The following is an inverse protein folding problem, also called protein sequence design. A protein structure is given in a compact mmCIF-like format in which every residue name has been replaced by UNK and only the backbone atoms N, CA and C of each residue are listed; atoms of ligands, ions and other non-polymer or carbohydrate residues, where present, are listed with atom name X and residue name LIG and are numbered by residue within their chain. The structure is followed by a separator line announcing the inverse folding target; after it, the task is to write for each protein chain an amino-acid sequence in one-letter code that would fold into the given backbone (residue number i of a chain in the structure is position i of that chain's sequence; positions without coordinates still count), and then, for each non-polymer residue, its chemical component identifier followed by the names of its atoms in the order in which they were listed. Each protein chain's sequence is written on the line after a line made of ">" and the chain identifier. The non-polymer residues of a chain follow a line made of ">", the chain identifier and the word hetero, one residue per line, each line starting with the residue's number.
data_IF_335342944859
#
_entry.id   IF_335342944859
#
_cell.length_a   1.000
_cell.length_b   1.000
_cell.length_c   1.000
_cell.angle_alpha   90.00
_cell.angle_beta   90.00
_cell.angle_gamma   90.00
#
_symmetry.space_group_name_H-M   'P 1'
#
loop_
_entity.id
_entity.type
_entity.pdbx_description
1 polymer ?
#
# COMPACT_ATOMS: atom_id res chain seq x y z
N UNK A 1 -22.23 22.80 -31.30
CA UNK A 1 -20.69 22.33 -30.45
C UNK A 1 -20.50 22.50 -29.43
N UNK A 2 -20.84 22.04 -28.69
CA UNK A 2 -20.19 22.54 -26.84
C UNK A 2 -18.96 21.78 -27.08
N UNK A 3 -18.20 22.78 -26.60
CA UNK A 3 -16.77 22.36 -26.00
C UNK A 3 -16.88 21.42 -24.82
N UNK A 4 -17.42 20.02 -24.87
CA UNK A 4 -16.40 19.52 -23.67
C UNK A 4 -15.21 19.57 -23.15
N UNK A 5 -15.17 19.82 -21.80
CA UNK A 5 -14.18 20.36 -21.29
C UNK A 5 -13.63 19.04 -20.52
N UNK A 6 -12.75 18.59 -21.33
CA UNK A 6 -12.35 17.11 -21.41
C UNK A 6 -10.86 17.71 -20.87
N UNK A 7 -10.85 18.37 -20.13
CA UNK A 7 -9.38 19.36 -19.92
C UNK A 7 -9.44 19.34 -18.60
N UNK A 8 -7.69 18.96 -17.89
CA UNK A 8 -7.81 19.35 -16.25
C UNK A 8 -6.93 20.61 -16.27
N UNK A 9 -6.95 21.45 -15.19
CA UNK A 9 -6.76 22.31 -15.12
C UNK A 9 -5.57 23.10 -14.26
N UNK A 10 -4.68 23.29 -13.89
CA UNK A 10 -3.66 23.39 -13.19
C UNK A 10 -3.87 23.27 -11.50
N UNK A 11 -5.04 24.13 -11.57
CA UNK A 11 -6.04 23.71 -10.03
C UNK A 11 -6.38 22.72 -9.42
N UNK A 12 -7.20 21.61 -10.96
CA UNK A 12 -7.49 20.17 -10.48
C UNK A 12 -6.53 19.45 -9.75
N UNK A 13 -5.01 19.96 -10.47
CA UNK A 13 -3.86 18.85 -10.29
C UNK A 13 -3.23 19.32 -8.80
N UNK A 14 -3.47 20.33 -8.45
CA UNK A 14 -2.62 20.70 -7.07
C UNK A 14 -3.33 20.03 -6.41
N UNK A 15 -4.38 19.28 -5.67
CA UNK A 15 -5.00 18.25 -4.64
C UNK A 15 -4.43 17.03 -4.62
N UNK A 16 -4.54 16.56 -5.94
CA UNK A 16 -3.87 15.15 -6.63
C UNK A 16 -2.54 15.30 -6.41
N UNK A 17 -1.55 16.20 -6.56
CA UNK A 17 -0.01 16.60 -6.41
C UNK A 17 0.07 16.80 -4.60
N UNK A 18 -0.53 17.18 -3.95
CA UNK A 18 -0.80 16.96 -2.95
C UNK A 18 -0.84 15.48 -1.86
N UNK A 19 -1.76 14.95 -2.40
CA UNK A 19 -1.95 13.48 -2.38
C UNK A 19 -0.88 12.45 -2.61
N UNK A 20 -0.42 12.85 -3.87
CA UNK A 20 1.03 11.96 -4.59
C UNK A 20 2.13 12.06 -3.38
N UNK A 21 2.20 13.70 -3.21
CA UNK A 21 3.77 14.06 -2.59
C UNK A 21 3.33 13.30 -1.28
N UNK A 22 3.10 13.38 -0.48
CA UNK A 22 2.41 12.77 1.26
C UNK A 22 3.42 11.31 1.11
N UNK A 23 3.58 11.20 1.97
CA UNK A 23 5.02 10.26 2.68
C UNK A 23 6.28 10.10 1.95
N UNK A 24 6.08 11.01 0.18
CA UNK A 24 7.04 10.77 -0.60
C UNK A 24 8.04 12.13 -0.55
N UNK A 25 8.11 13.01 0.41
CA UNK A 25 8.87 13.99 0.15
C UNK A 25 10.28 13.75 0.56
N UNK A 26 10.81 12.82 0.85
CA UNK A 26 11.85 12.51 0.98
C UNK A 26 12.80 11.79 -0.31
N UNK A 27 11.91 11.17 -1.40
CA UNK A 27 12.39 10.40 -2.48
C UNK A 27 13.28 11.70 -3.35
N UNK A 28 14.02 11.30 -4.26
CA UNK A 28 15.28 11.95 -5.39
C UNK A 28 13.84 12.86 -5.99
N UNK A 29 13.17 12.34 -6.52
CA UNK A 29 12.59 12.50 -7.28
C UNK A 29 11.30 13.71 -7.50
N UNK A 30 10.53 13.05 -6.04
CA UNK A 30 9.86 14.15 -5.51
C UNK A 30 10.68 15.66 -5.11
N UNK A 31 11.91 15.68 -4.69
CA UNK A 31 12.48 16.43 -3.90
C UNK A 31 13.07 17.81 -5.66
N UNK A 32 13.08 16.96 -6.78
CA UNK A 32 13.49 17.44 -7.93
C UNK A 32 12.10 18.35 -8.66
N UNK A 33 11.28 17.52 -8.70
CA UNK A 33 10.03 18.33 -8.84
C UNK A 33 9.18 19.49 -7.91
N UNK A 34 9.66 19.22 -6.56
CA UNK A 34 9.40 20.01 -6.24
C UNK A 34 9.96 21.50 -6.08
N UNK A 35 11.39 21.65 -6.84
CA UNK A 35 12.21 22.48 -6.93
C UNK A 35 11.38 23.48 -7.48
N UNK A 36 10.86 22.80 -8.91
CA UNK A 36 9.92 24.27 -9.77
C UNK A 36 8.60 23.49 -9.42
N UNK A 37 7.75 23.46 -8.91
CA UNK A 37 6.63 22.44 -9.20
C UNK A 37 5.18 23.34 -9.25
N UNK A 38 5.30 24.41 -9.34
CA UNK A 38 4.21 25.47 -10.04
C UNK A 38 4.53 25.41 -11.54
N UNK A 39 5.41 25.34 -12.10
CA UNK A 39 5.97 25.07 -13.45
C UNK A 39 6.02 23.71 -14.00
N UNK A 40 6.54 22.70 -13.03
CA UNK A 40 6.60 21.30 -13.31
C UNK A 40 4.78 20.85 -13.57
N UNK A 41 4.39 21.48 -12.19
CA UNK A 41 2.55 20.98 -12.34
C UNK A 41 1.55 21.90 -13.73
N UNK A 42 1.91 22.78 -14.08
CA UNK A 42 1.45 23.65 -14.93
C UNK A 42 1.91 22.66 -16.28
N UNK A 43 3.01 22.60 -16.92
CA UNK A 43 3.41 21.71 -17.44
C UNK A 43 2.80 20.36 -18.18
N UNK A 44 2.87 19.61 -16.63
CA UNK A 44 2.38 18.09 -16.95
C UNK A 44 0.29 18.12 -17.41
N UNK A 45 -0.25 19.55 -16.44
CA UNK A 45 -1.62 20.12 -17.06
C UNK A 45 -1.35 19.82 -18.85
N UNK A 46 -0.83 20.55 -19.22
CA UNK A 46 -0.33 20.95 -20.86
C UNK A 46 -0.17 19.63 -21.24
N UNK A 47 0.89 18.69 -21.01
CA UNK A 47 1.14 17.47 -21.78
C UNK A 47 -0.10 16.42 -20.83
N UNK A 48 -0.54 16.35 -20.62
CA UNK A 48 -2.15 16.01 -20.21
C UNK A 48 -3.16 16.55 -21.50
N UNK A 49 -4.02 17.26 -21.66
CA UNK A 49 -4.68 17.93 -22.15
C UNK A 49 -4.35 17.54 -23.75
N UNK A 50 -3.22 17.77 -24.38
CA UNK A 50 -2.23 18.14 -25.46
C UNK A 50 -1.77 16.05 -26.18
N UNK A 51 -2.28 15.78 -25.10
CA UNK A 51 -2.31 14.48 -25.43
C UNK A 51 -0.86 13.53 -25.58
N UNK A 52 0.19 14.54 -25.04
CA UNK A 52 1.88 14.44 -25.33
C UNK A 52 2.92 14.12 -23.95
N UNK A 53 2.11 13.02 -22.94
CA UNK A 53 2.50 12.74 -21.71
C UNK A 53 3.64 11.64 -22.35
N UNK A 54 4.62 11.55 -21.96
CA UNK A 54 6.14 10.44 -22.27
C UNK A 54 6.21 9.87 -20.58
N UNK A 55 5.39 8.74 -20.26
CA UNK A 55 5.93 8.19 -19.27
C UNK A 55 6.91 7.56 -19.37
N UNK A 56 7.73 8.55 -18.19
CA UNK A 56 9.43 7.73 -17.65
C UNK A 56 9.41 7.26 -16.39
N UNK A 57 10.49 5.85 -16.45
CA UNK A 57 10.11 4.95 -15.10
C UNK A 57 11.52 4.53 -15.10
N UNK A 58 11.32 4.48 -13.26
CA UNK A 58 13.07 3.52 -12.59
C UNK A 58 12.94 2.04 -12.61
N UNK A 59 14.13 1.24 -12.93
CA UNK A 59 13.44 -0.20 -12.66
C UNK A 59 14.57 -0.18 -11.02
N UNK A 60 14.20 -0.78 -10.11
CA UNK A 60 14.94 -1.19 -9.25
C UNK A 60 14.79 -2.27 -8.85
N UNK A 61 15.82 -3.46 -7.91
CA UNK A 61 15.10 -4.50 -7.56
C UNK A 61 14.92 -4.65 -5.84
N UNK A 62 13.59 -4.91 -5.46
CA UNK A 62 13.45 -5.03 -3.77
C UNK A 62 13.97 -6.30 -3.75
N UNK A 63 15.45 -6.22 -2.92
CA UNK A 63 15.92 -7.60 -2.58
C UNK A 63 15.48 -8.16 -1.15
N UNK A 64 14.08 -8.24 -0.65
CA UNK A 64 13.69 -8.61 0.73
C UNK A 64 12.43 -8.45 0.66
N UNK A 65 11.37 -9.29 1.02
CA UNK A 65 11.73 -10.62 1.73
C UNK A 65 12.20 -11.54 -0.09
N UNK A 66 11.48 -11.02 -0.98
CA UNK A 66 11.73 -11.65 -2.25
C UNK A 66 12.50 -10.66 -3.38
N UNK A 67 13.32 -11.02 -3.84
CA UNK A 67 13.68 -10.23 -5.01
C UNK A 67 12.02 -10.00 -6.47
N UNK A 68 12.11 -8.78 -6.48
CA UNK A 68 10.87 -8.34 -7.49
C UNK A 68 11.70 -7.24 -8.25
N UNK A 69 11.26 -7.02 -9.74
CA UNK A 69 11.16 -5.53 -9.87
C UNK A 69 9.97 -5.22 -9.80
N UNK A 70 10.85 -3.52 -9.13
CA UNK A 70 9.91 -2.44 -9.39
C UNK A 70 9.77 -1.26 -9.92
N UNK A 71 8.95 -0.90 -10.98
CA UNK A 71 9.07 0.17 -11.76
C UNK A 71 9.00 1.40 -11.14
N UNK A 72 9.96 2.36 -10.53
CA UNK A 72 9.34 3.69 -9.85
C UNK A 72 8.79 4.31 -10.81
N UNK A 73 8.17 5.08 -10.93
CA UNK A 73 7.95 6.27 -11.54
C UNK A 73 8.23 7.53 -11.35
N UNK A 74 9.11 8.32 -12.17
CA UNK A 74 9.06 10.04 -11.38
C UNK A 74 7.65 10.83 -11.21
N UNK A 75 7.90 11.50 -10.68
CA UNK A 75 6.45 12.38 -9.96
C UNK A 75 5.51 12.92 -10.70
N UNK A 76 5.58 13.10 -11.96
CA UNK A 76 4.91 13.38 -12.65
C UNK A 76 3.73 12.71 -13.21
N UNK A 77 4.28 10.92 -13.39
CA UNK A 77 3.67 9.87 -13.82
C UNK A 77 3.03 9.52 -12.52
N UNK A 78 2.92 9.81 -11.13
CA UNK A 78 2.57 9.39 -10.52
C UNK A 78 1.58 10.27 -9.81
N UNK A 79 1.12 11.58 -10.10
CA UNK A 79 0.24 12.54 -10.16
C UNK A 79 -0.67 11.95 -11.34
N UNK A 80 -0.75 11.19 -12.60
CA UNK A 80 -1.61 11.23 -13.82
C UNK A 80 -1.81 9.75 -12.88
N UNK A 81 -1.14 8.78 -12.18
CA UNK A 81 -1.49 7.83 -11.83
C UNK A 81 -2.85 7.71 -10.74
N UNK A 82 -2.48 8.62 -9.71
CA UNK A 82 -3.12 9.40 -8.93
C UNK A 82 -4.45 10.24 -9.43
N UNK A 83 -4.49 10.79 -10.47
CA UNK A 83 -5.53 11.50 -11.14
C UNK A 83 -6.34 10.58 -11.58
N UNK A 84 -6.21 9.18 -12.40
CA UNK A 84 -6.84 7.94 -12.80
C UNK A 84 -7.49 7.65 -11.31
N UNK A 85 -6.70 7.34 -10.33
CA UNK A 85 -7.05 6.51 -9.41
C UNK A 85 -8.22 7.15 -8.57
N UNK A 86 -8.10 8.55 -8.66
CA UNK A 86 -8.95 9.02 -7.23
C UNK A 86 -10.38 9.26 -8.33
N UNK A 87 -10.42 9.59 -9.37
CA UNK A 87 -11.99 9.30 -10.61
C UNK A 87 -12.10 7.98 -10.66
N UNK A 88 -11.71 7.29 -10.55
CA UNK A 88 -12.35 5.85 -10.96
C UNK A 88 -11.91 4.90 -9.78
N UNK A 89 -12.04 5.32 -8.75
CA UNK A 89 -11.68 4.60 -7.68
C UNK A 89 -13.56 4.59 -6.80
N UNK A 90 -14.24 5.54 -6.69
CA UNK A 90 -16.16 5.30 -6.27
C UNK A 90 -16.61 3.75 -7.27
N UNK A 91 -16.27 3.73 -8.68
CA UNK A 91 -16.46 3.22 -9.11
C UNK A 91 -15.67 1.47 -9.00
N UNK A 92 -14.12 1.65 -9.46
CA UNK A 92 -13.75 0.55 -8.77
C UNK A 92 -14.09 -0.33 -7.50
N UNK A 93 -14.51 0.33 -6.46
CA UNK A 93 -14.87 -0.13 -4.90
C UNK A 93 -16.22 -0.55 -5.51
N UNK A 94 -17.34 0.04 -6.10
CA UNK A 94 -18.28 -0.78 -6.34
C UNK A 94 -18.66 -2.27 -7.07
N UNK A 95 -17.35 -2.79 -7.54
CA UNK A 95 -17.01 -3.71 -8.20
C UNK A 95 -16.54 -4.58 -7.75
N UNK A 96 -15.51 -4.42 -6.63
CA UNK A 96 -15.10 -5.11 -5.60
C UNK A 96 -15.81 -5.55 -4.52
N UNK A 97 -15.69 -6.88 -4.06
CA UNK A 97 -15.94 -7.75 -3.11
C UNK A 97 -15.83 -6.80 -2.01
N UNK A 98 -16.79 -6.86 -0.63
CA UNK A 98 -16.11 -6.14 0.84
C UNK A 98 -14.92 -7.02 1.32
N UNK A 99 -14.79 -8.58 1.00
CA UNK A 99 -13.52 -9.08 1.46
C UNK A 99 -12.17 -9.29 0.22
N UNK A 100 -12.19 -8.19 -0.32
CA UNK A 100 -10.86 -7.97 -1.38
C UNK A 100 -10.66 -6.54 -0.45
N UNK A 101 -9.14 -6.58 0.20
CA UNK A 101 -8.43 -5.59 0.98
C UNK A 101 -7.52 -5.03 0.89
N UNK A 102 -6.49 -5.55 -0.76
CA UNK A 102 -5.56 -4.89 -1.07
C UNK A 102 -5.78 -3.15 -1.85
N UNK A 103 -5.02 -2.32 -1.79
CA UNK A 103 -5.21 -1.02 -2.62
C UNK A 103 -6.55 -0.46 -1.93
N UNK A 104 -6.96 -1.00 -0.74
CA UNK A 104 -8.58 0.56 -0.81
C UNK A 104 -8.12 0.63 0.35
N UNK A 105 -8.82 2.31 0.92
CA UNK A 105 -8.81 2.58 1.99
C UNK A 105 -9.38 2.02 3.33
N UNK A 106 -9.18 2.07 3.98
CA UNK A 106 -9.66 1.34 5.80
C UNK A 106 -9.10 0.03 5.80
N UNK A 107 -9.12 -0.82 4.49
CA UNK A 107 -8.96 -2.18 4.36
C UNK A 107 -7.28 -2.09 4.56
N UNK A 108 -6.96 -3.37 4.05
CA UNK A 108 -5.47 -3.37 4.13
C UNK A 108 -5.24 -4.71 4.99
N UNK A 109 -3.60 -5.41 5.07
CA UNK A 109 -3.41 -6.48 4.97
C UNK A 109 -3.87 -6.89 6.85
N UNK A 110 -3.99 -6.03 7.98
CA UNK A 110 -4.33 -6.35 9.15
C UNK A 110 -5.77 -6.48 9.19
N UNK A 111 -6.77 -6.10 8.43
CA UNK A 111 -8.43 -5.96 8.16
C UNK A 111 -8.16 -7.08 7.64
N UNK A 112 -7.60 -7.97 6.38
CA UNK A 112 -8.44 -9.41 5.71
C UNK A 112 -7.59 -10.26 6.98
N UNK A 113 -6.59 -10.28 7.77
CA UNK A 113 -6.05 -11.21 8.63
C UNK A 113 -7.54 -11.37 9.72
N UNK A 114 -7.87 -10.03 10.10
CA UNK A 114 -9.15 -9.82 11.38
C UNK A 114 -10.50 -10.75 10.51
N UNK A 115 -10.61 -10.61 9.43
CA UNK A 115 -11.49 -11.44 8.64
C UNK A 115 -11.66 -12.34 8.68
N UNK A 116 -10.47 -13.07 7.75
CA UNK A 116 -10.06 -14.59 8.01
C UNK A 116 -10.56 -15.41 9.54
N UNK A 117 -10.26 -14.25 10.31
CA UNK A 117 -10.79 -14.76 12.27
C UNK A 117 -12.05 -14.82 12.23
N UNK A 118 -12.50 -13.81 12.00
CA UNK A 118 -13.87 -13.73 11.93
C UNK A 118 -14.57 -14.72 11.00
N UNK A 119 -14.32 -15.23 9.55
CA UNK A 119 -15.14 -16.39 8.94
C UNK A 119 -14.37 -17.38 9.65
N UNK A 120 -13.91 -18.00 10.12
CA UNK A 120 -13.49 -18.95 10.43
C UNK A 120 -14.08 -19.23 12.27
N UNK A 121 -14.49 -18.50 13.01
CA UNK A 121 -15.05 -18.39 13.79
C UNK A 121 -16.78 -18.69 13.64
N UNK A 122 -17.00 -17.57 12.86
CA UNK A 122 -18.46 -17.87 12.18
C UNK A 122 -18.96 -19.26 11.91
N UNK A 123 -17.94 -19.55 10.49
CA UNK A 123 -18.36 -20.95 10.10
C UNK A 123 -17.99 -22.33 10.86
N UNK A 124 -17.25 -21.72 11.78
CA UNK A 124 -17.26 -22.84 12.82
C UNK A 124 -18.13 -22.83 14.20
N UNK A 125 -19.16 -22.10 14.07
CA UNK A 125 -20.24 -21.45 15.15
C UNK A 125 -19.20 -21.62 16.38
N UNK A 126 -18.33 -20.57 16.86
CA UNK A 126 -17.28 -20.41 18.16
C UNK A 126 -16.45 -21.70 17.96
N UNK A 127 -15.97 -22.01 16.68
CA UNK A 127 -15.28 -23.63 17.24
C UNK A 127 -15.55 -24.54 17.87
N UNK A 128 -17.29 -24.76 17.42
CA UNK A 128 -17.80 -25.83 18.01
C UNK A 128 -17.72 -27.00 16.39
N UNK A 129 -18.45 -26.58 15.70
CA UNK A 129 -18.26 -27.35 14.02
C UNK A 129 -16.76 -27.40 13.61
N UNK A 130 -16.56 -28.53 12.81
CA UNK A 130 -15.52 -28.66 11.61
C UNK A 130 -15.94 -27.47 10.58
N UNK A 131 -14.34 -27.24 10.05
CA UNK A 131 -14.13 -26.37 8.93
C UNK A 131 -12.79 -26.54 8.47
N UNK A 132 -12.63 -25.96 7.20
CA UNK A 132 -11.86 -26.71 6.61
C UNK A 132 -11.22 -24.97 6.14
N UNK A 133 -9.88 -24.65 6.32
CA UNK A 133 -9.17 -23.41 5.85
C UNK A 133 -8.30 -23.64 4.31
N UNK A 134 -8.93 -23.00 3.72
CA UNK A 134 -8.02 -23.38 1.99
C UNK A 134 -7.50 -21.76 1.55
N UNK A 135 -6.65 -22.28 1.29
CA UNK A 135 -5.67 -21.15 0.64
C UNK A 135 -4.76 -21.35 -0.62
N UNK A 136 -4.76 -20.57 -1.44
CA UNK A 136 -4.05 -20.78 -2.65
C UNK A 136 -3.40 -19.03 -3.29
N UNK A 137 -2.19 -19.13 -3.93
CA UNK A 137 -1.74 -18.18 -4.58
C UNK A 137 -1.76 -18.15 -6.16
N UNK A 138 -1.76 -16.88 -6.87
CA UNK A 138 -1.74 -17.11 -8.14
C UNK A 138 -0.03 -17.19 -8.87
N UNK A 139 -0.01 -17.96 -9.37
CA UNK A 139 1.35 -17.29 -10.16
C UNK A 139 1.75 -16.64 -11.28
N UNK A 140 2.54 -15.26 -10.49
CA UNK A 140 3.21 -14.62 -11.56
C UNK A 140 2.08 -13.44 -11.98
N UNK A 141 1.00 -13.28 -10.76
CA UNK A 141 0.21 -12.24 -10.58
C UNK A 141 0.37 -11.00 -11.69
N UNK A 142 1.14 -10.18 -11.12
CA UNK A 142 1.64 -8.90 -11.98
C UNK A 142 2.47 -9.16 -13.67
N UNK A 143 3.30 -10.44 -13.27
CA UNK A 143 4.23 -10.34 -14.39
C UNK A 143 3.24 -11.15 -15.62
N UNK A 144 1.89 -11.65 -15.32
CA UNK A 144 1.54 -12.74 -16.45
C UNK A 144 -0.01 -11.90 -16.78
N UNK A 145 -0.24 -10.83 -16.24
CA UNK A 145 -1.22 -9.86 -16.44
C UNK A 145 -1.60 -9.63 -18.02
N UNK A 146 -2.47 -9.79 -18.84
CA UNK A 146 -2.92 -9.48 -19.46
C UNK A 146 -3.06 -7.98 -19.78
N UNK A 147 -2.16 -7.25 -20.73
CA UNK A 147 -2.88 -5.78 -20.95
C UNK A 147 -4.15 -5.38 -21.01
N UNK A 148 -4.44 -5.99 -22.17
CA UNK A 148 -6.20 -5.70 -22.98
C UNK A 148 -7.10 -6.07 -22.03
N UNK A 149 -6.90 -7.52 -21.29
CA UNK A 149 -8.06 -7.47 -20.68
C UNK A 149 -8.43 -6.72 -19.10
N UNK A 150 -6.78 -6.15 -18.38
CA UNK A 150 -7.00 -4.82 -17.66
C UNK A 150 -7.23 -3.61 -18.31
N UNK A 151 -7.02 -3.52 -19.46
CA UNK A 151 -7.45 -1.98 -20.05
C UNK A 151 -9.05 -2.26 -20.08
N UNK A 152 -9.56 -3.35 -21.12
CA UNK A 152 -11.39 -3.67 -20.84
C UNK A 152 -12.05 -2.96 -19.84
N UNK A 153 -11.72 -3.57 -18.93
CA UNK A 153 -12.09 -3.79 -17.48
C UNK A 153 -11.84 -2.38 -16.72
N UNK A 154 -11.25 -1.32 -17.45
CA UNK A 154 -11.01 -0.05 -17.29
C UNK A 154 -11.97 0.82 -17.99
N UNK A 155 -12.36 0.25 -19.35
CA UNK A 155 -13.04 0.72 -19.97
C UNK A 155 -14.70 0.78 -19.82
N UNK A 156 -15.01 -0.34 -19.45
CA UNK A 156 -16.27 -1.11 -19.09
C UNK A 156 -17.03 -0.01 -17.87
N UNK A 157 -16.28 0.03 -16.88
CA UNK A 157 -16.51 1.26 -15.67
C UNK A 157 -16.50 2.51 -16.62
N UNK A 158 -15.14 2.92 -16.99
CA UNK A 158 -15.54 4.14 -17.81
C UNK A 158 -16.65 4.42 -18.83
N UNK A 159 -17.47 3.46 -19.39
CA UNK A 159 -17.92 3.53 -20.64
C UNK A 159 -19.68 3.47 -20.14
N UNK A 160 -19.88 2.86 -18.82
CA UNK A 160 -21.20 2.22 -17.95
C UNK A 160 -21.36 3.03 -17.15
N UNK A 161 -20.22 3.79 -16.15
CA UNK A 161 -20.44 4.17 -14.85
C UNK A 161 -19.88 5.41 -14.73
N UNK A 162 -19.23 5.95 -15.60
CA UNK A 162 -18.45 7.31 -15.49
C UNK A 162 -19.23 8.36 -16.15
N UNK A 163 -19.70 9.42 -15.44
CA UNK A 163 -20.25 10.40 -15.91
C UNK A 163 -19.83 11.68 -15.99
N UNK A 164 -18.02 12.33 -16.11
CA UNK A 164 -17.40 13.53 -15.58
C UNK A 164 -17.22 13.60 -16.85
N UNK A 165 -17.16 14.42 -17.19
CA UNK A 165 -16.76 15.68 -18.12
C UNK A 165 -15.59 15.27 -19.18
N UNK A 166 -14.37 14.51 -18.32
CA UNK A 166 -13.16 14.33 -18.47
C UNK A 166 -12.87 13.13 -19.08
N UNK A 167 -13.75 12.36 -19.52
CA UNK A 167 -14.15 10.58 -19.65
C UNK A 167 -12.82 10.45 -20.31
N UNK A 168 -12.85 11.49 -22.06
CA UNK A 168 -11.95 10.77 -22.69
C UNK A 168 -10.80 11.52 -22.58
N UNK A 169 -10.44 12.51 -21.42
CA UNK A 169 -8.61 12.71 -20.98
C UNK A 169 -8.61 11.09 -20.02
N UNK A 170 -9.54 10.51 -19.48
CA UNK A 170 -9.20 9.63 -18.70
C UNK A 170 -8.71 7.89 -19.81
N UNK A 171 -9.90 7.73 -20.40
CA UNK A 171 -9.79 7.46 -21.60
C UNK A 171 -8.09 7.04 -21.98
N UNK A 172 -7.85 8.09 -22.50
CA UNK A 172 -6.48 7.87 -22.35
C UNK A 172 -5.40 7.65 -22.21
N UNK A 173 -5.29 8.54 -20.50
CA UNK A 173 -4.86 8.51 -19.32
C UNK A 173 -4.16 7.04 -18.92
N UNK A 174 -5.76 6.46 -18.65
CA UNK A 174 -5.64 4.76 -18.64
C UNK A 174 -4.27 4.06 -19.94
N UNK A 175 -5.23 4.60 -20.72
CA UNK A 175 -4.45 3.70 -22.40
C UNK A 175 -2.44 3.80 -22.10
N UNK A 176 -2.95 4.91 -21.82
CA UNK A 176 -0.97 5.33 -21.73
C UNK A 176 -0.42 4.70 -20.40
N UNK A 177 -1.00 4.53 -19.58
CA UNK A 177 -0.58 3.60 -18.20
C UNK A 177 -0.58 2.55 -18.18
N UNK A 178 -1.52 1.42 -18.97
CA UNK A 178 -1.34 0.36 -18.88
C UNK A 178 -0.19 -0.33 -20.14
N UNK A 179 -0.76 0.43 -20.97
CA UNK A 179 0.15 0.27 -22.41
C UNK A 179 1.61 0.56 -22.52
N UNK A 180 1.86 1.47 -21.20
CA UNK A 180 3.36 1.34 -20.99
C UNK A 180 4.38 0.65 -20.79
N UNK A 181 5.62 0.54 -21.57
CA UNK A 181 6.48 -0.66 -21.70
C UNK A 181 7.36 -0.13 -21.04
N UNK A 182 7.59 0.04 -19.52
CA UNK A 182 8.50 0.45 -18.50
C UNK A 182 10.64 -0.34 -18.57
N UNK A 183 10.07 -1.26 -19.15
CA UNK A 183 11.63 -1.63 -19.55
C UNK A 183 11.97 -1.11 -21.18
N UNK A 184 11.56 -0.42 -21.63
CA UNK A 184 11.93 0.75 -22.93
C UNK A 184 12.60 1.62 -22.55
N UNK A 185 11.96 2.40 -21.48
CA UNK A 185 12.59 3.73 -21.26
C UNK A 185 12.67 3.89 -19.39
N UNK A 186 13.63 3.05 -19.29
CA UNK A 186 13.53 2.56 -18.02
C UNK A 186 15.48 3.18 -17.22
N UNK A 187 15.75 4.03 -16.19
CA UNK A 187 16.61 4.37 -15.58
C UNK A 187 16.96 2.77 -14.74
N UNK A 188 17.84 1.50 -15.21
CA UNK A 188 18.27 0.65 -14.23
C UNK A 188 19.56 1.20 -13.18
N UNK A 189 18.57 0.95 -11.79
CA UNK A 189 19.71 1.62 -10.75
C UNK A 189 19.62 0.40 -9.81
N UNK A 190 19.50 -0.50 -10.87
CA UNK A 190 20.08 -2.30 -9.52
C UNK A 190 21.23 -2.75 -10.05
N UNK A 191 21.76 -3.48 -9.29
CA UNK A 191 23.27 -4.54 -9.47
C UNK A 191 22.28 -5.49 -10.37
N UNK A 192 23.85 -5.61 -11.37
CA UNK A 192 23.41 -7.15 -11.78
C UNK A 192 23.03 -8.27 -11.16
N UNK A 193 24.14 -8.46 -9.98
CA UNK A 193 23.49 -9.44 -8.95
C UNK A 193 22.17 -9.33 -8.64
N UNK A 194 21.60 -8.21 -8.16
CA UNK A 194 20.10 -7.83 -7.53
C UNK A 194 19.22 -8.26 -8.78
N UNK A 195 19.85 -8.29 -9.75
CA UNK A 195 18.70 -8.67 -11.02
C UNK A 195 18.63 -9.84 -11.52
N UNK A 196 20.09 -10.66 -11.09
CA UNK A 196 19.95 -12.39 -11.18
C UNK A 196 19.70 -12.85 -10.04
N UNK A 197 18.89 -12.51 -9.13
CA UNK A 197 18.36 -12.75 -7.94
C UNK A 197 17.13 -13.34 -8.69
N UNK A 198 16.26 -12.44 -9.16
CA UNK A 198 14.84 -12.38 -10.16
C UNK A 198 15.18 -13.48 -11.11
N UNK A 199 13.54 -14.43 -11.04
CA UNK A 199 13.57 -15.24 -11.93
C UNK A 199 13.07 -15.05 -13.38
N UNK A 200 14.08 -15.46 -14.24
CA UNK A 200 13.63 -15.05 -15.45
C UNK A 200 12.29 -14.84 -16.00
N UNK A 201 11.25 -16.07 -15.68
CA UNK A 201 9.87 -15.72 -16.04
C UNK A 201 8.83 -14.76 -14.64
N UNK A 202 9.31 -14.32 -14.10
CA UNK A 202 9.29 -13.43 -13.55
C UNK A 202 9.62 -11.27 -14.02
N UNK A 203 10.76 -11.84 -15.01
CA UNK A 203 11.09 -10.46 -15.25
C UNK A 203 10.32 -9.90 -16.25
N UNK A 204 9.77 -8.15 -16.21
CA UNK A 204 8.69 -7.86 -17.31
C UNK A 204 9.76 -8.01 -18.83
N UNK A 205 11.13 -7.74 -18.17
CA UNK A 205 12.16 -7.46 -19.48
C UNK A 205 12.00 -8.88 -20.55
N UNK A 206 11.47 -9.92 -20.08
CA UNK A 206 11.27 -11.35 -20.69
C UNK A 206 10.15 -11.49 -21.59
N UNK A 207 9.51 -10.90 -21.08
CA UNK A 207 7.61 -10.67 -21.23
C UNK A 207 7.39 -10.66 -22.63
N UNK A 208 6.57 -11.54 -23.58
CA UNK A 208 6.00 -10.34 -24.77
C UNK A 208 5.03 -9.27 -24.80
N UNK A 209 5.06 -8.57 -25.95
CA UNK A 209 4.21 -7.12 -25.83
C UNK A 209 2.56 -7.63 -25.49
N UNK A 210 2.15 -6.65 -24.76
CA UNK A 210 0.94 -6.93 -24.28
C UNK A 210 0.84 -7.66 -23.08
N UNK A 211 1.97 -8.23 -22.65
CA UNK A 211 1.68 -9.25 -21.40
C UNK A 211 2.52 -8.52 -19.89
N UNK A 212 2.25 -8.39 -18.47
CA UNK A 212 2.99 -7.67 -17.59
C UNK A 212 2.29 -6.97 -17.22
N UNK A 213 1.93 -6.43 -16.01
CA UNK A 213 1.80 -5.47 -15.31
C UNK A 213 3.35 -4.91 -14.27
N UNK A 214 3.29 -3.35 -14.09
CA UNK A 214 4.22 -2.54 -13.54
C UNK A 214 3.88 -3.10 -11.78
N UNK A 215 4.78 -3.45 -11.48
CA UNK A 215 4.80 -3.50 -9.80
C UNK A 215 5.46 -1.98 -9.68
N UNK A 216 4.72 -1.31 -8.64
CA UNK A 216 5.31 -0.28 -8.30
C UNK A 216 4.22 1.33 -8.70
N UNK A 217 3.31 0.77 -9.99
CA UNK A 217 2.54 2.45 -9.93
C UNK A 217 0.77 1.77 -9.58
N UNK A 218 0.07 2.79 -9.31
CA UNK A 218 -0.55 2.56 -8.67
C UNK A 218 -1.99 2.37 -9.69
N UNK A 219 -2.09 2.60 -10.66
CA UNK A 219 -3.16 2.10 -11.69
C UNK A 219 -2.71 0.84 -12.04
N UNK A 220 -1.63 -0.23 -12.17
CA UNK A 220 -1.79 -1.35 -12.15
C UNK A 220 -2.14 -2.30 -10.54
N UNK A 221 -2.07 -1.38 -9.72
CA UNK A 221 -2.52 -2.03 -8.30
C UNK A 221 -4.00 -2.16 -8.10
N UNK A 222 -4.48 -1.19 -9.12
CA UNK A 222 -6.27 -1.02 -9.17
C UNK A 222 -6.48 -1.86 -10.48
N UNK A 223 -5.79 -1.61 -11.61
CA UNK A 223 -6.45 -2.73 -12.28
C UNK A 223 -5.78 -4.61 -11.82
N UNK A 224 -4.85 -4.98 -11.18
CA UNK A 224 -5.04 -5.85 -10.70
C UNK A 224 -5.82 -6.64 -9.80
N UNK A 225 -6.52 -4.97 -9.10
CA UNK A 225 -7.54 -5.45 -8.10
C UNK A 225 -9.31 -5.96 -8.61
N UNK A 226 -9.20 -5.35 -9.82
CA UNK A 226 -10.46 -5.55 -10.86
C UNK A 226 -10.53 -6.92 -11.16
N UNK A 227 -8.99 -7.56 -11.72
CA UNK A 227 -8.57 -8.45 -12.97
C UNK A 227 -9.47 -9.63 -12.20
N UNK A 228 -9.61 -10.07 -11.32
CA UNK A 228 -9.99 -11.15 -10.69
C UNK A 228 -11.46 -10.84 -9.68
N UNK A 229 -12.04 -9.44 -10.12
CA UNK A 229 -13.13 -9.00 -9.11
C UNK A 229 -14.58 -9.90 -9.16
N UNK A 230 -14.38 -10.34 -10.79
CA UNK A 230 -16.00 -11.50 -11.03
C UNK A 230 -15.39 -12.91 -10.48
N UNK A 231 -14.42 -13.05 -10.32
CA UNK A 231 -14.07 -14.57 -9.56
C UNK A 231 -14.63 -14.41 -8.11
N UNK A 232 -14.30 -13.34 -7.54
CA UNK A 232 -14.53 -13.03 -6.01
C UNK A 232 -15.96 -13.18 -6.21
N UNK A 233 -16.67 -12.38 -6.98
CA UNK A 233 -18.08 -12.50 -6.79
C UNK A 233 -18.98 -13.56 -6.53
N UNK A 234 -18.52 -14.09 -8.27
CA UNK A 234 -18.80 -15.65 -8.30
C UNK A 234 -18.62 -16.64 -7.04
N UNK A 235 -17.41 -16.81 -6.46
CA UNK A 235 -17.17 -17.45 -5.02
C UNK A 235 -18.28 -17.22 -3.94
N UNK A 236 -18.49 -15.58 -3.36
CA UNK A 236 -19.35 -14.94 -2.55
C UNK A 236 -20.82 -15.57 -2.60
N UNK A 237 -21.17 -14.94 -3.96
CA UNK A 237 -22.41 -14.58 -4.33
C UNK A 237 -23.13 -15.95 -4.63
N UNK A 238 -22.10 -16.34 -5.68
CA UNK A 238 -22.75 -17.50 -6.74
C UNK A 238 -22.76 -19.09 -5.89
N UNK A 239 -21.33 -19.17 -5.46
CA UNK A 239 -21.21 -20.49 -4.38
C UNK A 239 -21.65 -20.11 -3.15
N UNK A 240 -21.63 -19.20 -2.13
CA UNK A 240 -21.77 -19.06 -0.64
C UNK A 240 -20.29 -19.03 -0.16
N UNK A 241 -19.40 -18.88 -0.69
CA UNK A 241 -18.49 -19.36 0.09
C UNK A 241 -17.63 -17.87 0.64
N UNK A 242 -17.33 -18.08 1.62
CA UNK A 242 -16.63 -17.17 2.60
C UNK A 242 -14.84 -17.06 1.93
N UNK A 243 -15.01 -15.70 0.87
CA UNK A 243 -13.32 -16.04 0.19
C UNK A 243 -13.07 -14.49 0.35
N UNK A 244 -11.47 -14.16 1.00
CA UNK A 244 -10.87 -13.14 1.27
C UNK A 244 -9.24 -13.20 0.46
N UNK A 245 -9.44 -11.79 -0.16
CA UNK A 245 -8.14 -11.53 -0.85
C UNK A 245 -7.07 -11.00 -0.77
N UNK A 246 -5.96 -11.12 -0.71
CA UNK A 246 -5.35 -9.72 -0.67
C UNK A 246 -3.93 -10.13 -1.89
N UNK A 247 -4.03 -9.20 -3.11
CA UNK A 247 -3.55 -9.75 -3.69
C UNK A 247 -3.65 -10.84 -4.75
N UNK A 248 -2.68 -11.22 -4.63
CA UNK A 248 -2.36 -13.03 -5.51
C UNK A 248 -3.07 -14.14 -4.31
N UNK A 249 -2.73 -13.52 -2.78
CA UNK A 249 -3.23 -14.74 -1.99
C UNK A 249 -4.09 -14.15 -1.50
N UNK A 250 -4.92 -16.04 -1.04
CA UNK A 250 -6.42 -15.95 -1.51
C UNK A 250 -6.32 -16.84 -0.01
N UNK A 251 -7.85 -16.80 0.37
CA UNK A 251 -7.94 -17.24 1.56
C UNK A 251 -9.72 -17.91 1.60
N UNK A 252 -10.27 -19.02 1.85
CA UNK A 252 -12.01 -19.39 1.97
C UNK A 252 -11.73 -20.59 3.26
N UNK A 253 -12.77 -20.35 3.69
CA UNK A 253 -13.05 -21.58 4.88
C UNK A 253 -14.56 -22.24 4.26
N UNK A 254 -14.46 -23.21 4.87
CA UNK A 254 -15.74 -24.56 4.47
C UNK A 254 -16.43 -25.08 5.22
N UNK A 255 -17.08 -25.85 5.05
CA UNK A 255 -17.59 -26.84 5.92
C UNK A 255 -18.05 -28.42 5.39
N UNK A 256 -17.31 -28.06 4.00
CA UNK A 256 -17.94 -28.85 2.96
C UNK A 256 -16.24 -29.13 1.82
N UNK A 257 -15.22 -29.80 2.26
CA UNK A 257 -14.22 -29.49 1.87
C UNK A 257 -14.02 -30.32 0.51
N UNK A 258 -15.11 -31.81 0.73
CA UNK A 258 -14.87 -33.20 -0.37
C UNK A 258 -15.78 -31.80 -1.65
N UNK A 259 -16.67 -31.12 -1.60
CA UNK A 259 -17.21 -30.49 -2.46
C UNK A 259 -16.73 -29.27 -2.95
N UNK A 260 -15.99 -28.36 -2.04
CA UNK A 260 -15.30 -27.12 -2.80
C UNK A 260 -13.90 -28.40 -3.50
N UNK A 261 -13.27 -28.74 -2.90
CA UNK A 261 -12.02 -29.73 -4.08
C UNK A 261 -12.98 -30.18 -5.38
N UNK A 262 -13.91 -30.86 -5.43
CA UNK A 262 -14.62 -31.58 -6.23
C UNK A 262 -15.26 -30.54 -7.50
N UNK A 263 -15.52 -29.30 -7.07
CA UNK A 263 -16.64 -29.16 -7.73
C UNK A 263 -16.18 -27.55 -7.99
N UNK A 264 -15.74 -26.54 -6.57
CA UNK A 264 -15.19 -25.21 -6.81
C UNK A 264 -13.92 -24.93 -7.17
N UNK A 265 -12.63 -25.67 -7.42
CA UNK A 265 -11.83 -25.75 -7.27
C UNK A 265 -11.12 -25.73 -8.83
N UNK A 266 -11.76 -26.77 -9.35
CA UNK A 266 -11.89 -27.41 -10.90
C UNK A 266 -12.46 -25.47 -11.85
N UNK A 267 -13.47 -25.50 -11.28
CA UNK A 267 -14.00 -23.86 -11.71
C UNK A 267 -13.27 -22.63 -11.67
N UNK A 268 -12.66 -22.79 -10.32
CA UNK A 268 -11.67 -21.70 -9.95
C UNK A 268 -10.24 -21.61 -10.76
N UNK A 269 -9.83 -22.65 -11.35
CA UNK A 269 -8.94 -23.15 -12.11
C UNK A 269 -9.23 -22.71 -13.80
N UNK A 270 -10.63 -22.90 -13.93
CA UNK A 270 -10.84 -22.60 -15.40
C UNK A 270 -11.13 -20.97 -15.66
N UNK A 271 -11.94 -20.24 -14.63
CA UNK A 271 -11.81 -18.75 -14.59
C UNK A 271 -10.69 -18.02 -14.46
N UNK A 272 -9.73 -18.58 -13.98
CA UNK A 272 -8.62 -17.90 -13.39
C UNK A 272 -7.28 -18.48 -15.03
N UNK A 273 -7.67 -19.39 -15.54
CA UNK A 273 -6.91 -19.91 -16.81
C UNK A 273 -7.59 -18.63 -18.23
N UNK A 274 -8.87 -18.34 -18.12
CA UNK A 274 -9.52 -17.79 -18.94
C UNK A 274 -9.11 -15.89 -18.92
N UNK A 275 -8.45 -15.62 -17.83
CA UNK A 275 -7.91 -14.52 -17.44
C UNK A 275 -6.14 -14.30 -17.70
N UNK A 276 -5.87 -15.90 -18.32
CA UNK A 276 -3.95 -15.91 -18.03
C UNK A 276 -3.50 -16.06 -16.69
N UNK A 277 -4.48 -16.16 -15.79
CA UNK A 277 -3.90 -16.60 -14.35
C UNK A 277 -3.75 -18.27 -13.85
N UNK A 278 -2.59 -18.21 -13.45
CA UNK A 278 -2.95 -19.71 -13.05
C UNK A 278 -2.71 -19.73 -11.64
N UNK A 279 -2.88 -21.29 -10.85
CA UNK A 279 -2.81 -21.32 -9.08
C UNK A 279 -1.47 -21.94 -9.51
N UNK A 280 -0.42 -21.41 -8.41
CA UNK A 280 0.93 -21.97 -7.66
C UNK A 280 0.57 -23.18 -7.79
N UNK A 281 1.77 -23.58 -7.94
CA UNK A 281 1.41 -25.41 -7.90
C UNK A 281 1.92 -25.96 -6.55
N UNK A 282 2.78 -25.33 -5.80
CA UNK A 282 3.27 -25.55 -4.38
C UNK A 282 2.60 -24.71 -3.53
N UNK A 283 1.61 -23.95 -3.66
CA UNK A 283 0.86 -22.82 -2.73
C UNK A 283 -0.49 -23.01 -2.22
N UNK A 284 -0.81 -24.57 -2.68
CA UNK A 284 -1.93 -24.62 -2.28
C UNK A 284 -2.11 -25.33 -1.16
N UNK A 285 -2.92 -25.09 -0.26
CA UNK A 285 -3.16 -25.54 1.25
C UNK A 285 -5.03 -25.71 1.55
N UNK A 286 -5.14 -27.09 1.96
CA UNK A 286 -6.43 -27.73 2.58
C UNK A 286 -5.87 -27.99 4.10
N UNK A 287 -6.55 -27.65 5.04
CA UNK A 287 -6.83 -28.05 6.27
C UNK A 287 -7.85 -27.69 7.50
N UNK A 288 -7.78 -28.78 8.27
CA UNK A 288 -8.75 -28.19 9.37
C UNK A 288 -8.16 -26.77 10.26
N UNK A 289 -9.26 -26.15 10.35
CA UNK A 289 -9.17 -24.76 11.21
C UNK A 289 -8.20 -24.91 12.27
N UNK A 290 -8.36 -26.12 13.36
CA UNK A 290 -7.61 -26.27 14.72
C UNK A 290 -5.89 -26.01 14.24
N UNK A 291 -5.48 -26.79 13.06
CA UNK A 291 -4.16 -26.52 12.47
C UNK A 291 -3.76 -24.99 12.48
N UNK A 292 -4.58 -24.12 12.18
CA UNK A 292 -4.59 -22.53 11.65
C UNK A 292 -4.39 -22.57 10.49
N UNK A 293 -4.16 -21.06 9.84
CA UNK A 293 -4.27 -20.98 8.43
C UNK A 293 -3.13 -19.63 8.05
N UNK A 294 -1.66 -19.81 7.18
CA UNK A 294 -0.84 -18.87 7.18
C UNK A 294 -1.59 -18.59 5.78
N UNK A 295 -1.36 -16.90 6.23
CA UNK A 295 -2.10 -15.89 5.13
C UNK A 295 -0.67 -14.75 5.29
N UNK A 296 -0.17 -14.61 4.38
CA UNK A 296 1.03 -12.86 4.11
C UNK A 296 1.43 -13.00 5.03
N UNK A 297 2.40 -13.82 5.52
CA UNK A 297 3.39 -13.87 6.69
C UNK A 297 2.87 -13.96 8.11
N UNK A 298 1.61 -14.37 8.30
CA UNK A 298 0.81 -14.37 9.49
C UNK A 298 0.56 -16.04 9.86
N UNK A 299 0.13 -16.06 10.88
CA UNK A 299 0.02 -17.56 11.14
C UNK A 299 -1.64 -17.18 11.98
N UNK A 300 -2.85 -17.35 11.48
CA UNK A 300 -3.94 -17.50 12.13
C UNK A 300 -4.45 -18.87 12.81
N UNK A 301 -4.51 -18.97 13.91
CA UNK A 301 -5.25 -19.87 14.96
C UNK A 301 -6.76 -19.37 15.77
N UNK A 302 -7.46 -20.42 16.37
CA UNK A 302 -8.53 -20.07 16.78
C UNK A 302 -8.90 -18.59 17.60
N UNK A 303 -8.28 -18.64 18.56
CA UNK A 303 -8.13 -17.21 19.23
C UNK A 303 -7.14 -16.28 19.06
N UNK A 304 -6.15 -16.45 18.06
CA UNK A 304 -4.65 -15.39 18.36
C UNK A 304 -4.18 -15.48 16.84
N UNK A 305 -3.90 -14.63 16.34
CA UNK A 305 -2.95 -13.90 15.68
C UNK A 305 -1.04 -14.35 15.60
N UNK A 306 -0.90 -15.14 14.93
CA UNK A 306 1.04 -15.15 15.58
C UNK A 306 1.45 -14.73 14.42
N UNK A 307 3.04 -13.75 14.55
CA UNK A 307 3.92 -13.89 13.64
C UNK A 307 4.28 -15.19 13.22
N UNK A 308 4.73 -15.31 11.68
CA UNK A 308 5.32 -16.50 11.10
C UNK A 308 6.87 -17.13 11.48
N UNK A 309 6.81 -17.95 11.85
CA UNK A 309 8.05 -18.00 12.15
C UNK A 309 9.50 -17.81 10.83
N UNK A 310 9.18 -17.83 9.67
CA UNK A 310 9.72 -17.06 8.90
C UNK A 310 10.15 -15.52 9.17
N UNK A 311 9.23 -14.62 9.48
CA UNK A 311 9.18 -13.18 10.04
C UNK A 311 9.85 -13.28 11.58
N UNK A 312 9.94 -13.86 12.22
CA UNK A 312 10.89 -13.94 13.63
C UNK A 312 12.16 -14.28 13.32
N UNK A 313 12.30 -15.48 12.34
CA UNK A 313 14.29 -15.44 11.79
C UNK A 313 14.23 -14.32 11.38
N UNK A 314 13.78 -13.71 10.47
CA UNK A 314 13.99 -12.37 9.36
C UNK A 314 14.23 -11.57 10.36
N UNK A 315 13.83 -11.13 11.41
CA UNK A 315 13.40 -9.99 12.36
C UNK A 315 15.05 -10.46 13.22
N UNK A 316 14.93 -11.42 14.05
CA UNK A 316 16.30 -11.71 14.84
C UNK A 316 17.73 -11.83 13.58
N UNK A 317 17.91 -11.97 12.32
CA UNK A 317 18.76 -11.84 11.67
C UNK A 317 18.73 -10.18 11.30
N UNK A 318 17.87 -9.41 11.10
CA UNK A 318 17.78 -8.02 11.05
C UNK A 318 18.98 -7.66 12.39
N UNK A 319 18.46 -7.75 13.68
CA UNK A 319 18.88 -7.47 14.66
C UNK A 319 20.59 -8.08 14.73
N UNK A 320 20.71 -9.13 14.65
CA UNK A 320 22.43 -9.65 14.42
C UNK A 320 23.24 -9.09 13.38
N UNK A 321 22.40 -8.42 12.04
CA UNK A 321 22.95 -7.69 11.17
C UNK A 321 23.56 -6.75 11.21
N UNK A 322 22.87 -5.53 12.35
CA UNK A 322 23.01 -4.22 12.61
C UNK A 322 24.09 -4.41 13.94
N UNK A 323 23.91 -5.64 14.70
CA UNK A 323 25.06 -5.45 15.82
C UNK A 323 26.48 -5.86 15.26
N UNK A 324 26.38 -6.64 14.39
CA UNK A 324 27.58 -7.28 13.84
C UNK A 324 28.60 -6.21 13.35
N UNK A 325 28.03 -4.78 13.06
CA UNK A 325 28.90 -3.40 12.69
C UNK A 325 27.87 -2.25 12.91
N UNK A 326 28.03 -1.80 14.09
CA UNK A 326 27.11 -0.99 15.11
C UNK A 326 27.52 0.40 14.51
N UNK A 327 27.14 1.36 13.64
CA UNK A 327 28.00 2.64 13.49
C UNK A 327 26.67 3.93 13.17
N UNK A 328 26.40 4.52 13.57
CA UNK A 328 25.17 5.82 13.75
C UNK A 328 25.03 5.93 12.05
N UNK A 329 25.86 5.92 10.86
CA UNK A 329 25.35 5.91 9.31
C UNK A 329 24.12 5.15 9.17
N UNK A 330 24.17 4.26 9.61
CA UNK A 330 23.10 2.57 9.74
C UNK A 330 22.07 3.08 10.55
N UNK A 331 21.92 4.10 11.70
CA UNK A 331 20.81 4.44 12.40
C UNK A 331 19.53 4.33 12.06
N UNK A 332 19.41 4.93 10.45
CA UNK A 332 17.82 5.40 9.76
C UNK A 332 17.65 3.74 9.31
N UNK A 333 18.54 3.10 8.41
CA UNK A 333 18.21 1.68 7.96
C UNK A 333 17.66 0.56 9.22
N UNK A 334 18.70 1.33 10.23
CA UNK A 334 18.34 0.25 11.57
C UNK A 334 16.70 0.26 11.86
N UNK A 335 16.71 1.94 11.82
CA UNK A 335 15.06 2.50 12.57
C UNK A 335 14.19 2.33 11.67
N UNK A 336 14.36 2.00 10.36
CA UNK A 336 13.14 1.81 9.19
C UNK A 336 12.95 0.07 9.13
N UNK A 337 13.89 -0.51 9.56
CA UNK A 337 14.06 -2.37 9.45
C UNK A 337 13.24 -2.39 10.81
N UNK A 338 13.75 -2.33 11.98
CA UNK A 338 13.28 -3.10 13.13
C UNK A 338 12.01 -1.68 13.57
N UNK A 339 11.55 -1.09 13.50
CA UNK A 339 10.06 -0.62 13.43
C UNK A 339 8.96 -1.10 12.29
N UNK A 340 9.17 -1.80 11.28
CA UNK A 340 9.16 -2.27 10.56
C UNK A 340 8.29 -3.92 11.26
N UNK A 341 9.41 -4.26 11.70
CA UNK A 341 8.92 -5.45 12.30
C UNK A 341 8.37 -5.29 13.95
N UNK A 342 8.86 -4.35 14.20
CA UNK A 342 7.50 -3.84 15.62
C UNK A 342 6.09 -3.60 15.37
N UNK A 343 5.92 -2.90 14.25
CA UNK A 343 4.52 -2.90 13.46
C UNK A 343 3.51 -4.13 13.26
N UNK A 344 4.88 -5.23 12.86
CA UNK A 344 4.49 -6.41 12.72
C UNK A 344 3.71 -7.23 14.10
N UNK A 345 4.61 -7.30 14.93
CA UNK A 345 5.00 -7.73 16.16
C UNK A 345 3.03 -7.05 17.10
N UNK A 346 3.39 -5.91 16.76
CA UNK A 346 2.57 -4.90 17.43
C UNK A 346 1.02 -5.31 17.26
N UNK A 347 0.62 -6.10 16.12
CA UNK A 347 -0.59 -6.14 15.44
C UNK A 347 -1.09 -7.63 15.88
N UNK A 348 -0.14 -8.76 15.99
CA UNK A 348 -0.08 -10.30 16.05
C UNK A 348 0.76 -10.99 17.08
N UNK A 349 0.04 -10.65 18.39
CA UNK A 349 0.26 -11.19 19.61
C UNK A 349 2.00 -11.43 19.63
N UNK A 350 2.75 -10.76 18.99
CA UNK A 350 4.23 -10.87 19.00
C UNK A 350 4.93 -9.90 20.19
N UNK A 351 4.42 -9.20 21.45
CA UNK A 351 4.84 -8.54 22.38
C UNK A 351 6.02 -9.58 22.45
N UNK A 352 5.93 -10.28 22.92
CA UNK A 352 7.37 -11.50 23.25
C UNK A 352 8.14 -10.99 22.56
N UNK A 353 8.14 -11.63 21.52
CA UNK A 353 8.93 -11.69 19.71
C UNK A 353 10.11 -10.25 19.96
N UNK A 354 8.69 -9.16 20.03
CA UNK A 354 9.53 -7.76 19.94
C UNK A 354 10.41 -7.44 20.70
N UNK A 355 10.14 -7.95 22.30
CA UNK A 355 11.00 -7.57 23.44
C UNK A 355 11.94 -8.48 23.69
N UNK A 356 12.51 -9.80 22.81
CA UNK A 356 13.09 -10.76 22.95
C UNK A 356 14.12 -9.85 21.91
N UNK A 357 14.02 -9.43 20.66
CA UNK A 357 14.60 -9.38 19.55
C UNK A 357 15.27 -7.57 19.87
N UNK A 358 14.25 -6.97 20.54
CA UNK A 358 15.20 -5.40 21.52
C UNK A 358 15.96 -5.67 22.33
N UNK A 359 15.83 -6.76 23.25
CA UNK A 359 16.89 -7.21 24.36
C UNK A 359 18.29 -7.55 23.97
N UNK A 360 18.01 -8.23 22.34
CA UNK A 360 18.98 -8.80 21.67
C UNK A 360 19.71 -7.44 20.89
N UNK A 361 19.63 -6.16 21.00
CA UNK A 361 19.84 -5.62 20.02
C UNK A 361 21.07 -4.83 21.39
N UNK A 362 22.56 -4.80 20.64
CA UNK A 362 23.43 -4.44 21.31
C UNK A 362 23.23 -3.10 21.87
N UNK A 363 23.70 -2.78 23.33
CA UNK A 363 23.58 -1.30 24.08
C UNK A 363 24.85 -0.66 23.34
N UNK A 364 25.55 -0.96 22.32
CA UNK A 364 26.20 0.64 21.64
C UNK A 364 24.61 1.04 21.12
N UNK A 365 24.12 1.08 20.55
CA UNK A 365 22.56 1.10 20.28
C UNK A 365 21.80 1.98 21.16
N UNK A 366 22.03 1.99 22.36
CA UNK A 366 21.70 2.58 23.61
C UNK A 366 21.19 4.33 23.45
N UNK A 367 22.84 4.17 22.74
CA UNK A 367 23.57 5.89 22.82
C UNK A 367 22.60 6.64 21.64
N UNK A 368 22.15 6.21 20.47
CA UNK A 368 21.43 6.72 19.07
C UNK A 368 20.24 6.59 19.74
N UNK A 369 19.37 5.90 20.08
CA UNK A 369 18.43 5.62 19.79
C UNK A 369 17.42 4.87 21.09
N UNK A 370 16.33 5.32 21.34
CA UNK A 370 15.34 4.55 22.81
C UNK A 370 13.95 4.37 22.17
N UNK A 371 13.38 2.98 22.95
CA UNK A 371 12.16 3.02 22.73
C UNK A 371 11.09 3.46 23.19
N UNK A 372 10.27 4.33 22.52
CA UNK A 372 8.92 4.82 22.89
C UNK A 372 8.10 3.26 23.34
N UNK A 373 7.69 3.11 24.20
CA UNK A 373 7.00 2.07 24.80
C UNK A 373 5.74 2.28 24.53
N UNK A 374 5.00 3.32 24.77
CA UNK A 374 3.43 3.57 24.04
C UNK A 374 3.04 3.61 22.77
N UNK A 375 4.39 3.75 22.22
CA UNK A 375 4.07 3.51 20.30
C UNK A 375 4.24 2.29 19.84
N UNK A 376 5.50 1.66 20.40
CA UNK A 376 5.66 0.49 20.38
C UNK A 376 6.84 0.57 19.74
N UNK A 377 8.22 1.44 19.23
CA UNK A 377 8.51 2.18 18.07
C UNK A 377 10.29 2.29 18.68
N UNK A 378 11.39 2.11 17.92
CA UNK A 378 12.41 2.55 18.45
C UNK A 378 12.21 4.53 17.82
N UNK A 379 13.01 5.07 18.47
CA UNK A 379 13.00 6.42 18.07
C UNK A 379 14.90 6.74 18.32
N UNK A 380 15.06 7.86 17.42
CA UNK A 380 16.25 8.36 17.53
C UNK A 380 16.66 9.33 18.62
N UNK A 381 17.58 9.47 19.48
CA UNK A 381 17.88 10.18 20.45
C UNK A 381 18.24 11.64 19.72
N UNK A 382 17.65 12.54 20.50
CA UNK A 382 17.99 13.82 19.83
C UNK A 382 19.74 14.01 19.30
N UNK A 383 19.27 15.06 18.37
CA UNK A 383 20.48 15.25 17.55
C UNK A 383 21.37 14.15 16.96
N UNK A 384 20.70 12.61 16.69
CA UNK A 384 21.09 11.37 15.95
C UNK A 384 20.21 10.96 14.47
N UNK A 385 20.79 10.51 14.04
CA UNK A 385 19.93 9.55 12.93
C UNK A 385 19.20 10.51 11.82
N UNK A 386 19.78 11.64 12.09
CA UNK A 386 19.05 12.81 10.69
C UNK A 386 20.47 12.89 9.97
N UNK A 387 20.65 12.77 8.51
CA UNK A 387 21.32 14.02 8.07
C UNK A 387 21.23 15.37 7.89
N UNK A 388 22.19 16.55 7.80
CA UNK A 388 21.94 17.68 8.25
C UNK A 388 20.51 17.97 7.15
N UNK A 389 20.31 17.93 6.09
CA UNK A 389 18.81 18.21 6.06
C UNK A 389 17.85 17.75 6.32
N UNK A 390 17.44 16.76 6.97
CA UNK A 390 16.47 16.04 7.89
C UNK A 390 16.13 16.59 8.99
N UNK A 391 17.60 17.24 9.49
CA UNK A 391 17.70 17.59 11.05
C UNK A 391 16.90 19.07 10.65
N UNK A 392 17.31 19.83 9.47
CA UNK A 392 16.78 21.33 9.15
C UNK A 392 15.06 21.01 9.46
N UNK A 393 15.10 20.02 8.76
CA UNK A 393 13.72 19.62 8.74
C UNK A 393 12.19 19.41 9.51
N UNK A 394 13.40 18.82 10.48
CA UNK A 394 12.80 18.30 11.69
C UNK A 394 12.74 19.40 12.97
N UNK A 395 13.48 20.47 12.79
CA UNK A 395 13.49 21.44 13.42
C UNK A 395 12.29 22.73 13.12
N UNK A 396 11.98 22.69 11.43
CA UNK A 396 11.25 23.05 10.87
C UNK A 396 9.83 23.12 11.43
N UNK A 397 9.43 21.07 11.53
CA UNK A 397 8.20 20.77 12.04
C UNK A 397 8.05 20.87 13.64
N UNK A 398 8.92 20.82 14.42
CA UNK A 398 8.87 20.89 15.25
C UNK A 398 8.56 22.44 16.01
N UNK A 399 9.40 23.70 15.31
CA UNK A 399 9.01 24.83 15.32
C UNK A 399 7.43 25.48 14.67
N UNK A 400 7.00 24.81 14.06
CA UNK A 400 5.46 24.71 13.18
C UNK A 400 4.15 23.72 14.02
N UNK A 401 4.84 22.96 14.95
CA UNK A 401 4.14 22.28 15.45
C UNK A 401 3.49 22.85 17.21
N UNK A 402 5.13 23.40 17.50
CA UNK A 402 5.15 24.34 18.73
C UNK A 402 4.05 25.70 18.59
N UNK A 403 4.68 26.30 17.70
CA UNK A 403 3.40 27.80 16.54
C UNK A 403 1.55 27.02 16.80
N UNK A 404 1.79 25.78 16.54
CA UNK A 404 0.28 25.39 16.38
C UNK A 404 -0.03 25.19 17.58
N UNK A 405 0.62 24.35 18.66
CA UNK A 405 0.46 24.37 19.97
C UNK A 405 -0.12 25.62 20.59
N UNK A 406 1.04 26.84 20.39
CA UNK A 406 0.87 28.24 21.09
C UNK A 406 -0.47 28.79 20.79
N UNK A 407 -0.53 28.98 19.31
CA UNK A 407 -1.91 29.54 18.95
C UNK A 407 -3.02 28.80 19.32
N UNK A 408 -3.13 27.66 19.70
CA UNK A 408 -4.10 26.58 19.99
C UNK A 408 -4.26 27.08 21.91
N UNK A 409 -3.36 27.11 22.32
CA UNK A 409 -3.48 27.77 23.94
C UNK A 409 -4.07 29.24 24.06
N UNK A 410 -3.68 29.97 23.31
CA UNK A 410 -3.99 31.36 22.99
C UNK A 410 -5.71 31.50 22.65
N UNK A 411 -5.65 30.84 21.48
CA UNK A 411 -7.30 30.39 21.40
C UNK A 411 -8.42 29.81 22.66
N UNK A 412 -7.57 29.23 23.36
CA UNK A 412 -8.16 28.98 24.54
C UNK A 412 -8.21 29.83 25.92
N UNK A 413 -7.18 30.30 25.87
CA UNK A 413 -7.02 31.39 26.99
C UNK A 413 -8.92 31.97 27.16
N UNK A 414 -9.62 32.15 27.88
CA UNK A 414 -10.76 32.69 28.29
C UNK A 414 -10.77 34.54 28.01
N UNK A 415 -11.34 35.16 27.74
CA UNK A 415 -11.08 36.67 27.26
C UNK A 415 -11.31 37.43 28.92
N UNK A 416 -10.54 37.02 29.77
CA UNK A 416 -10.55 38.09 31.00
C UNK A 416 -9.97 39.39 31.24
N UNK A 417 -10.28 39.50 29.98
CA UNK A 417 -9.47 41.14 30.20
C UNK A 417 -10.69 42.42 29.35
N UNK A 418 -11.63 41.68 29.10
CA UNK A 418 -13.03 43.06 28.90
C UNK A 418 -13.72 43.02 30.11
N UNK A 419 -14.35 42.41 30.77
CA UNK A 419 -14.81 42.51 32.23
C UNK A 419 -14.09 43.98 33.36
N UNK A 420 -13.04 44.31 32.89
CA UNK A 420 -11.72 45.15 33.82
C UNK A 420 -12.02 46.51 33.52
N UNK A 421 -12.38 46.30 32.36
CA UNK A 421 -13.20 47.98 31.91
C UNK A 421 -14.60 48.69 31.64
N UNK A 422 -15.15 47.47 31.72
CA UNK A 422 -16.90 47.55 32.06
C UNK A 422 -16.99 48.37 33.38
N UNK A 423 -16.02 47.45 34.62
CA UNK A 423 -16.45 47.97 36.07
C UNK A 423 -15.84 49.64 36.23
N UNK A 424 -14.76 49.72 35.66
CA UNK A 424 -14.08 51.59 35.85
C UNK A 424 -15.13 52.59 34.69
N UNK A 425 -16.02 52.32 33.92
CA UNK A 425 -17.01 52.91 33.38
C UNK A 425 -18.57 53.71 33.76
N UNK A 426 -18.74 52.36 34.99
CA UNK A 426 -19.87 53.12 35.59
C UNK A 426 -19.73 53.88 36.76
N UNK A 427 -19.20 54.39 37.30
CA UNK A 427 -19.03 55.38 38.65
C UNK A 427 -18.95 56.98 38.09
N UNK A 428 -19.06 57.27 37.28
CA UNK A 428 -19.19 59.12 37.17
C UNK A 428 -20.03 59.66 36.35
N UNK A 429 -21.61 59.52 37.43
CA UNK A 429 -22.27 60.25 36.78
C UNK A 429 -23.58 60.37 37.66
N UNK A 430 -23.59 60.46 38.87
CA UNK A 430 -24.43 61.18 39.81
C UNK A 430 -23.88 62.83 40.60
N UNK A 431 -23.89 63.62 40.17
CA UNK A 431 -24.48 64.51 40.67
C UNK A 431 -24.43 66.24 39.62
#
# INVERSE_FOLDING_TARGET
>A
MQKMNDTVSFRGLYPIYLITRKHKRNSADCVEFELHWQRNLLRLALDMNDRTLQPTAYTFVATRPKAREVFACDMGQRICDHYISEDMRPHIERRLTDRTFNNRIGKGLNAAINQIAEDIYDKTCGFTRDAWCITWDLEGYFPNARQDTAYDQFLDILDKEYQGEDKELLRYLIERSIFSYPTEHCEIRSTYEERLAIKPEKSLFNKPAGIGGSIGRLVWQDAMSLYVADIDRWMEQDCGILHVRYMDDNFAVTDNKEAFLAYIMPELRRRYAELGCTLHPHKFSCQHYSKGVKFCGTTVKMQRVYVSQRTVRSFMQCIAKFNAAPCERKLSALLASVNSYLGICKTRNGHHIAMTALDNLSDIWNRYLHLDKRRMCLVANDGYGLNERLKRRYHLRLKHKNRKHDKRREAKRPAAHSRAQDVLAGHNGRE
#
